data_IF_745850857379
#
_entry.id   IF_745850857379
#
_cell.length_a   1.000
_cell.length_b   1.000
_cell.length_c   1.000
_cell.angle_alpha   90.00
_cell.angle_beta   90.00
_cell.angle_gamma   90.00
#
_symmetry.space_group_name_H-M   'P 1'
#
loop_
_entity.id
_entity.type
_entity.pdbx_description
1 polymer ?
#
# COMPACT_ATOMS: atom_id res chain seq x y z
N UNK A 1 14.34 10.64 7.31
CA UNK A 1 13.51 11.71 6.48
C UNK A 1 13.54 11.59 5.11
N UNK A 2 15.02 11.17 4.29
CA UNK A 2 15.25 10.95 2.71
C UNK A 2 14.32 9.88 2.53
N UNK A 3 13.88 8.74 2.56
CA UNK A 3 13.35 8.13 2.36
C UNK A 3 11.86 8.12 1.85
N UNK A 4 11.47 9.23 2.05
CA UNK A 4 9.96 10.08 1.69
C UNK A 4 9.88 11.07 0.59
N UNK A 5 11.65 11.46 0.73
CA UNK A 5 11.70 12.90 0.17
C UNK A 5 11.40 13.09 -1.34
N UNK A 6 11.35 12.15 -2.01
CA UNK A 6 10.69 11.77 -3.37
C UNK A 6 9.44 11.12 -3.60
N UNK A 7 9.28 10.51 -2.74
CA UNK A 7 7.77 9.84 -2.63
C UNK A 7 6.59 10.53 -2.45
N UNK A 8 5.87 10.04 -3.51
CA UNK A 8 4.59 10.93 -4.02
C UNK A 8 3.74 9.54 -2.70
N UNK A 9 3.65 8.80 -3.43
CA UNK A 9 2.91 7.58 -3.34
C UNK A 9 3.62 6.41 -2.89
N UNK A 10 2.86 5.76 -1.76
CA UNK A 10 3.95 4.51 -1.31
C UNK A 10 3.41 3.22 -1.03
N UNK A 11 3.66 2.07 -0.86
CA UNK A 11 3.25 0.89 -0.17
C UNK A 11 4.36 0.18 0.70
N UNK A 12 3.66 0.27 2.05
CA UNK A 12 4.47 -0.35 3.19
C UNK A 12 3.80 -1.87 3.05
N UNK A 13 5.57 -2.24 3.37
CA UNK A 13 5.65 -3.72 3.27
C UNK A 13 6.05 -4.50 4.66
N UNK A 14 5.35 -5.23 5.46
CA UNK A 14 5.92 -5.97 6.04
C UNK A 14 7.27 -7.05 6.94
N UNK A 15 7.48 -7.73 7.73
CA UNK A 15 8.11 -8.82 7.68
C UNK A 15 7.64 -10.03 7.35
N UNK A 16 6.26 -9.97 7.41
CA UNK A 16 5.87 -11.12 6.52
C UNK A 16 5.39 -10.81 5.32
N UNK A 17 5.79 -10.13 4.33
CA UNK A 17 5.90 -9.95 3.19
C UNK A 17 4.25 -9.83 2.73
N UNK A 18 3.68 -8.97 3.46
CA UNK A 18 2.28 -8.31 3.23
C UNK A 18 2.18 -6.82 3.78
N UNK A 19 1.74 -6.35 2.38
CA UNK A 19 1.38 -4.89 3.02
C UNK A 19 0.32 -4.20 3.72
N UNK A 20 0.45 -2.93 3.94
CA UNK A 20 -0.83 -2.51 5.02
C UNK A 20 -1.76 -1.79 4.51
N UNK A 21 -2.74 -2.41 4.07
CA UNK A 21 -4.16 -1.92 3.99
C UNK A 21 -5.33 -1.49 4.63
N UNK A 22 -5.77 -0.04 3.73
CA UNK A 22 -7.20 -0.21 4.23
C UNK A 22 -8.37 -0.59 3.85
N UNK A 23 -9.04 -1.01 4.90
CA UNK A 23 -10.11 -2.31 5.04
C UNK A 23 -11.22 -1.49 4.46
N UNK A 24 -11.77 -2.37 3.40
CA UNK A 24 -13.11 -2.17 2.90
C UNK A 24 -14.32 -1.43 3.45
N UNK A 25 -14.59 -1.48 5.19
CA UNK A 25 -15.00 -1.00 5.75
C UNK A 25 -14.73 0.34 5.84
N UNK A 26 -13.81 1.41 5.62
CA UNK A 26 -12.96 2.29 5.66
C UNK A 26 -13.00 3.14 7.28
N UNK A 27 -12.23 2.11 7.61
CA UNK A 27 -12.58 2.27 9.32
C UNK A 27 -10.77 1.14 9.86
N UNK A 28 -11.17 0.12 9.15
CA UNK A 28 -10.09 -0.95 9.71
C UNK A 28 -8.71 -0.76 9.10
N UNK A 29 -7.76 -1.31 9.97
CA UNK A 29 -6.44 -1.04 8.56
C UNK A 29 -5.82 -2.63 9.26
N UNK A 30 -4.85 -3.11 7.85
CA UNK A 30 -5.12 -4.77 7.85
C UNK A 30 -3.79 -4.75 6.82
N UNK A 31 -3.37 -6.26 7.51
CA UNK A 31 -2.12 -6.94 6.28
C UNK A 31 -2.83 -8.05 5.57
N UNK A 32 -2.07 -7.52 4.02
CA UNK A 32 -2.96 -8.15 3.32
C UNK A 32 -1.27 -8.77 1.71
N UNK A 33 -1.75 -9.71 1.47
CA UNK A 33 -0.57 -10.32 0.23
C UNK A 33 -1.22 -9.88 -1.07
N UNK A 34 -2.79 -10.15 -0.99
CA UNK A 34 -3.40 -10.23 -2.32
C UNK A 34 -5.04 -8.94 -1.82
N UNK A 35 -4.59 -8.03 -1.90
CA UNK A 35 -5.56 -6.81 -2.25
C UNK A 35 -5.27 -5.60 -3.26
N UNK A 36 -6.40 -4.94 -3.46
CA UNK A 36 -6.02 -4.24 -4.68
C UNK A 36 -5.76 -3.19 -4.41
N UNK A 37 -4.89 -3.01 -5.50
CA UNK A 37 -3.72 -1.98 -5.35
C UNK A 37 -4.25 -0.58 -4.82
N UNK A 38 -5.40 -0.09 -5.29
CA UNK A 38 -5.78 1.08 -4.66
C UNK A 38 -6.17 0.80 -2.95
N UNK A 39 -6.22 -0.28 -2.40
CA UNK A 39 -6.32 0.04 -0.55
C UNK A 39 -5.17 -0.31 0.17
N UNK A 40 -3.56 -0.70 -0.78
CA UNK A 40 -2.36 -0.36 -0.70
C UNK A 40 -1.79 0.36 -0.27
N UNK A 41 -2.17 1.05 -1.35
CA UNK A 41 -1.46 2.57 -1.50
C UNK A 41 -1.76 4.35 -0.55
N UNK A 42 -0.83 4.46 -0.16
CA UNK A 42 -0.24 5.03 1.04
C UNK A 42 0.09 6.96 0.51
N UNK A 43 -0.50 7.90 -0.17
CA UNK A 43 -0.23 9.22 0.10
C UNK A 43 0.82 9.48 1.00
N UNK A 44 2.02 10.23 0.86
CA UNK A 44 2.79 10.80 2.04
C UNK A 44 2.34 12.00 1.79
N UNK A 45 1.86 13.04 2.91
CA UNK A 45 1.62 14.00 2.70
C UNK A 45 2.79 14.88 4.00
N UNK A 46 3.41 15.54 3.54
CA UNK A 46 4.49 16.41 4.41
C UNK A 46 3.60 17.30 5.64
N UNK A 47 4.29 17.66 6.76
CA UNK A 47 3.41 18.57 7.69
C UNK A 47 4.09 20.09 7.45
N UNK A 48 3.47 20.98 7.15
CA UNK A 48 4.20 22.37 6.66
C UNK A 48 4.99 23.22 8.13
N UNK A 49 5.91 23.17 8.22
CA UNK A 49 6.68 23.54 9.50
C UNK A 49 7.65 22.03 10.39
N UNK A 50 7.31 21.07 9.96
CA UNK A 50 7.70 19.72 10.75
C UNK A 50 8.34 18.86 9.61
N UNK A 51 9.77 19.26 8.99
CA UNK A 51 10.13 18.41 7.82
C UNK A 51 10.77 16.67 8.70
N UNK A 52 10.52 16.14 9.69
CA UNK A 52 10.46 15.18 9.89
C UNK A 52 9.26 14.13 10.32
N UNK A 53 8.00 15.04 10.11
CA UNK A 53 6.71 14.13 10.47
C UNK A 53 6.23 14.37 8.87
N UNK A 54 5.86 12.90 8.68
CA UNK A 54 4.32 12.77 7.41
C UNK A 54 3.00 12.01 7.93
N UNK A 55 2.23 12.42 7.24
CA UNK A 55 0.57 11.75 7.55
C UNK A 55 0.63 10.56 6.53
N UNK A 56 0.30 9.40 6.27
CA UNK A 56 -0.19 8.88 5.71
C UNK A 56 -1.62 8.72 5.28
N UNK A 57 -2.45 9.17 3.76
CA UNK A 57 -3.84 9.34 3.73
C UNK A 57 -3.75 8.13 2.37
N UNK A 58 -4.72 7.38 3.08
CA UNK A 58 -5.24 6.42 1.89
C UNK A 58 -5.27 6.86 0.33
N UNK A 59 -4.69 6.43 -0.76
CA UNK A 59 -5.11 7.09 -2.01
C UNK A 59 -6.86 7.11 -2.71
N UNK A 60 -7.19 6.01 -2.33
CA UNK A 60 -8.61 5.36 -2.69
C UNK A 60 -9.78 5.84 -0.93
N UNK A 61 -9.80 5.64 -0.16
CA UNK A 61 -11.07 6.75 0.78
C UNK A 61 -10.55 7.79 1.21
N UNK A 62 -9.03 8.38 1.13
CA UNK A 62 -8.81 9.72 1.54
C UNK A 62 -8.78 10.17 2.90
N UNK A 63 -8.81 8.94 3.89
CA UNK A 63 -8.73 9.11 5.04
C UNK A 63 -7.03 8.12 5.47
N UNK A 64 -7.33 9.27 7.02
CA UNK A 64 -5.57 8.86 7.00
C UNK A 64 -5.50 8.03 8.05
N UNK A 65 -4.50 7.54 8.07
CA UNK A 65 -3.81 6.18 8.94
C UNK A 65 -3.63 6.99 10.28
N UNK A 66 -4.01 6.81 11.40
CA UNK A 66 -4.04 7.06 12.91
C UNK A 66 -4.25 5.98 13.87
N UNK A 67 -3.09 6.53 14.71
CA UNK A 67 -2.89 5.25 15.87
C UNK A 67 -4.57 5.86 16.88
N UNK A 68 -4.97 5.03 17.11
CA UNK A 68 -6.33 4.68 18.62
C UNK A 68 -6.01 4.80 19.63
N UNK A 69 -5.94 5.47 20.87
CA UNK A 69 -5.92 4.59 22.59
C UNK A 69 -6.44 3.64 22.75
N UNK A 70 -7.29 3.02 21.56
CA UNK A 70 -8.50 2.15 22.20
C UNK A 70 -7.53 0.75 22.10
N UNK A 71 -7.60 0.02 23.03
CA UNK A 71 -6.59 -1.47 22.40
C UNK A 71 -7.46 -2.67 21.60
N UNK A 72 -7.00 -3.36 20.81
CA UNK A 72 -6.86 -3.99 19.88
C UNK A 72 -7.39 -4.99 20.81
N UNK A 73 -6.94 -6.09 21.41
CA UNK A 73 -7.49 -6.97 22.03
C UNK A 73 -7.37 -6.59 23.53
N UNK A 74 -8.44 -6.94 24.54
CA UNK A 74 -8.30 -6.84 25.51
C UNK A 74 -7.49 -7.53 26.78
N UNK A 75 -6.32 -7.22 27.08
CA UNK A 75 -5.45 -8.16 28.19
C UNK A 75 -4.04 -8.38 27.21
N UNK A 76 -3.73 -7.68 25.78
CA UNK A 76 -3.22 -8.20 25.20
C UNK A 76 -2.28 -6.64 24.83
N UNK A 77 -0.97 -6.55 24.49
CA UNK A 77 -0.54 -5.49 24.00
C UNK A 77 -0.76 -4.86 22.71
N UNK A 78 -0.38 -3.41 22.90
CA UNK A 78 -0.50 -2.63 21.53
C UNK A 78 -2.12 -2.31 21.06
N UNK A 79 -2.20 -0.84 20.61
CA UNK A 79 -3.45 -0.10 20.13
C UNK A 79 -4.03 -0.50 18.97
N UNK A 80 -5.37 0.33 18.39
CA UNK A 80 -5.86 -0.05 17.21
C UNK A 80 -5.15 1.35 16.36
N UNK A 81 -5.03 0.81 15.16
CA UNK A 81 -4.75 1.63 13.99
C UNK A 81 -5.87 1.99 13.11
N UNK A 82 -6.42 2.81 12.81
CA UNK A 82 -7.85 3.28 12.42
C UNK A 82 -7.48 4.04 11.28
N UNK A 83 -8.48 4.05 10.23
CA UNK A 83 -8.79 5.00 9.25
C UNK A 83 -9.85 6.16 9.94
N UNK A 84 -9.60 7.23 10.06
CA UNK A 84 -10.18 8.04 10.49
C UNK A 84 -10.54 9.65 9.29
N UNK A 85 -11.23 10.32 9.33
CA UNK A 85 -12.05 11.39 8.16
C UNK A 85 -11.56 12.61 8.68
N UNK A 86 -11.17 12.49 10.68
CA UNK A 86 -11.05 13.88 11.51
C UNK A 86 -9.52 14.23 11.81
N UNK A 87 -8.97 14.62 10.50
CA UNK A 87 -7.72 14.75 9.94
C UNK A 87 -7.83 16.56 10.15
N UNK A 88 -8.24 17.52 11.02
CA UNK A 88 -7.74 19.16 10.97
C UNK A 88 -6.67 18.91 10.87
N UNK A 89 -5.81 19.81 9.84
CA UNK A 89 -4.66 20.08 9.07
C UNK A 89 -3.95 20.31 10.54
N UNK A 90 -4.29 20.44 11.70
CA UNK A 90 -3.57 20.87 13.02
C UNK A 90 -4.00 19.54 14.17
N UNK A 91 -4.04 18.56 13.64
CA UNK A 91 -3.83 17.10 14.34
C UNK A 91 -3.26 16.54 14.48
N UNK A 92 -2.17 16.52 15.59
CA UNK A 92 -0.56 15.96 15.86
C UNK A 92 -0.74 14.56 15.69
N UNK A 93 -2.27 13.78 16.24
CA UNK A 93 -2.39 12.29 16.26
C UNK A 93 -2.29 11.88 15.10
N UNK A 94 -2.35 12.29 14.34
CA UNK A 94 -2.35 11.35 12.49
C UNK A 94 -1.03 11.49 12.35
N UNK A 95 -0.09 12.39 12.70
CA UNK A 95 1.39 12.36 12.37
C UNK A 95 2.29 11.02 12.82
N UNK A 96 3.14 10.83 12.34
CA UNK A 96 4.21 9.53 11.75
C UNK A 96 5.65 10.31 12.01
N UNK A 97 6.75 10.36 12.41
CA UNK A 97 7.84 10.35 12.44
C UNK A 97 8.58 8.97 11.64
N UNK A 98 9.27 9.30 10.85
CA UNK A 98 9.77 7.85 9.83
C UNK A 98 11.11 8.15 10.06
N UNK A 99 11.56 6.88 10.92
CA UNK A 99 13.09 6.76 11.89
C UNK A 99 13.83 5.03 10.28
N UNK A 100 14.87 5.78 10.07
CA UNK A 100 15.37 4.75 9.43
C UNK A 100 16.43 3.85 10.22
N UNK A 101 16.28 3.06 9.80
CA UNK A 101 16.67 1.33 10.11
C UNK A 101 17.23 0.59 9.41
N UNK A 102 18.90 0.44 8.64
CA UNK A 102 19.37 -0.08 7.25
C UNK A 102 18.00 0.17 6.28
N UNK A 103 17.73 -0.73 5.87
CA UNK A 103 16.76 -0.22 4.46
C UNK A 103 15.45 0.21 4.91
N UNK A 104 15.19 -0.34 6.04
CA UNK A 104 13.47 -0.59 6.51
C UNK A 104 13.27 0.83 7.04
N UNK A 105 12.01 0.99 7.62
CA UNK A 105 11.87 2.18 8.05
C UNK A 105 10.67 1.59 9.78
N UNK A 106 10.94 2.22 10.60
CA UNK A 106 9.85 2.51 11.57
C UNK A 106 8.95 3.92 12.21
N UNK A 107 8.03 3.81 11.83
CA UNK A 107 6.85 4.70 12.27
C UNK A 107 6.10 4.85 13.47
N UNK A 108 7.14 6.06 14.04
CA UNK A 108 6.80 6.30 15.07
C UNK A 108 5.51 7.34 14.82
N UNK A 109 4.33 6.91 16.08
CA UNK A 109 3.67 7.93 16.78
C UNK A 109 3.90 8.85 17.51
N UNK A 110 2.95 10.21 18.34
CA UNK A 110 3.88 11.02 18.47
C UNK A 110 3.84 10.03 20.25
N UNK A 111 2.82 9.22 20.40
CA UNK A 111 2.93 8.85 22.03
C UNK A 111 4.04 7.71 21.92
N UNK A 112 5.02 8.11 21.26
CA UNK A 112 6.35 6.83 20.93
C UNK A 112 6.66 5.41 20.26
N UNK A 113 4.97 5.05 20.68
CA UNK A 113 4.83 4.35 19.62
C UNK A 113 4.97 3.60 18.55
N UNK A 114 5.63 2.60 17.88
CA UNK A 114 5.80 2.15 16.77
C UNK A 114 4.19 1.40 15.92
N UNK A 115 4.25 1.85 14.65
CA UNK A 115 3.34 0.99 13.90
C UNK A 115 3.76 -0.45 13.40
N UNK A 116 3.35 -1.08 14.16
CA UNK A 116 3.04 -2.59 14.17
C UNK A 116 2.01 -3.47 13.37
N UNK A 117 2.98 -4.61 12.49
CA UNK A 117 2.06 -5.39 11.49
C UNK A 117 2.51 -6.68 12.09
N UNK A 118 1.27 -7.03 12.44
CA UNK A 118 1.24 -8.86 13.18
C UNK A 118 1.08 -9.91 13.04
N UNK A 119 1.64 -10.85 12.94
CA UNK A 119 1.46 -11.86 12.93
C UNK A 119 1.00 -13.27 13.64
N UNK A 120 1.06 -14.32 13.99
CA UNK A 120 0.06 -15.50 15.04
C UNK A 120 -1.30 -15.62 14.47
N UNK A 121 -1.83 -15.96 15.72
CA UNK A 121 -3.45 -16.75 15.28
C UNK A 121 -4.79 -15.53 15.46
N UNK A 122 -5.28 -15.88 14.36
CA UNK A 122 -7.29 -15.02 14.88
C UNK A 122 -7.13 -14.68 16.08
N UNK A 123 -7.53 -13.61 16.60
CA UNK A 123 -8.06 -12.04 15.49
C UNK A 123 -6.61 -11.65 15.37
N UNK A 124 -5.55 -11.88 16.12
CA UNK A 124 -4.30 -10.74 16.18
C UNK A 124 -3.71 -10.70 14.52
N UNK A 125 -4.01 -12.49 13.88
CA UNK A 125 -3.11 -12.29 12.84
C UNK A 125 -3.65 -11.48 11.73
N UNK A 126 -2.82 -10.88 11.03
CA UNK A 126 -3.12 -9.74 9.65
C UNK A 126 -3.74 -8.34 10.43
N UNK A 127 -3.82 -7.93 11.50
CA UNK A 127 -4.15 -7.01 12.80
C UNK A 127 -2.79 -5.98 12.31
N UNK A 128 -3.41 -4.48 12.39
CA UNK A 128 -2.08 -3.26 12.13
C UNK A 128 -2.49 -2.71 13.31
N UNK A 129 -1.15 -2.78 14.44
CA UNK A 129 -1.69 -1.82 15.88
C UNK A 129 -0.40 -0.62 15.82
N UNK A 130 -0.33 0.07 16.89
CA UNK A 130 1.05 0.77 17.67
C UNK A 130 1.35 -0.13 18.59
N UNK A 131 2.55 -0.04 19.16
CA UNK A 131 3.28 -0.65 20.07
C UNK A 131 4.63 -0.50 20.68
N UNK A 132 5.46 -0.51 21.71
CA UNK A 132 6.20 -0.69 21.70
C UNK A 132 7.10 -2.13 21.80
N UNK A 133 7.93 -2.47 20.52
CA UNK A 133 8.24 -3.57 21.08
C UNK A 133 9.24 -4.55 22.61
N UNK A 134 8.88 -4.86 22.98
CA UNK A 134 9.28 -5.21 24.82
C UNK A 134 10.27 -6.68 23.91
N UNK A 135 10.16 -7.14 23.13
CA UNK A 135 10.58 -8.69 23.09
C UNK A 135 11.72 -8.24 21.68
N UNK A 136 12.98 -9.30 21.98
CA UNK A 136 13.33 -9.10 20.66
C UNK A 136 12.75 -9.54 19.80
N UNK A 137 12.37 -10.32 19.13
CA UNK A 137 11.21 -11.12 17.99
C UNK A 137 10.30 -10.26 17.76
N UNK A 138 9.74 -9.10 18.06
CA UNK A 138 8.98 -7.80 18.50
C UNK A 138 9.88 -7.02 17.41
N UNK A 139 10.98 -6.80 17.25
CA UNK A 139 11.22 -5.53 17.04
C UNK A 139 11.05 -5.62 15.41
N UNK A 140 11.61 -6.92 14.69
CA UNK A 140 11.25 -6.86 13.58
C UNK A 140 9.56 -6.02 13.17
N UNK A 141 8.43 -6.55 14.26
CA UNK A 141 7.14 -6.23 13.89
C UNK A 141 7.03 -4.80 13.39
N UNK A 142 7.74 -3.76 13.97
CA UNK A 142 7.74 -2.80 13.43
C UNK A 142 8.24 -2.34 12.32
N UNK A 143 9.31 -2.83 12.20
CA UNK A 143 10.13 -2.43 10.15
C UNK A 143 9.26 -2.61 9.61
N UNK A 144 9.45 -1.41 8.53
CA UNK A 144 8.63 -1.55 6.98
C UNK A 144 9.64 -1.14 6.03
N UNK A 145 9.21 -2.25 4.92
CA UNK A 145 9.86 -1.82 3.90
C UNK A 145 8.74 -0.58 2.84
N UNK A 146 9.83 0.44 2.55
CA UNK A 146 8.62 1.30 1.57
C UNK A 146 9.28 1.29 0.08
N UNK A 147 8.15 0.39 -0.49
CA UNK A 147 8.02 0.45 -2.24
C UNK A 147 7.45 1.52 -2.84
N UNK A 148 8.26 2.26 -3.14
CA UNK A 148 7.78 3.71 -3.95
C UNK A 148 6.82 3.23 -5.16
N UNK A 149 5.25 3.73 -5.25
CA UNK A 149 4.94 3.79 -6.18
C UNK A 149 4.69 5.31 -7.19
N UNK A 150 4.26 6.00 -6.50
CA UNK A 150 4.58 7.51 -7.35
C UNK A 150 5.82 8.32 -7.15
N UNK A 151 6.47 8.91 -7.20
CA UNK A 151 7.04 10.20 -7.25
C UNK A 151 7.09 11.59 -7.79
N UNK A 152 7.28 12.87 -6.70
CA UNK A 152 7.36 14.00 -6.75
C UNK A 152 8.05 14.04 -7.78
N UNK A 153 7.94 14.21 -9.16
CA UNK A 153 8.85 14.48 -10.09
C UNK A 153 8.97 16.24 -9.65
N UNK A 154 10.26 16.82 -8.88
CA UNK A 154 10.87 17.96 -8.92
C UNK A 154 10.78 18.65 -10.35
N UNK A 155 9.58 19.09 -11.53
CA UNK A 155 10.20 19.95 -12.32
C UNK A 155 10.81 20.80 -12.03
N UNK A 156 12.62 21.08 -12.01
CA UNK A 156 13.41 22.13 -12.25
C UNK A 156 12.63 22.82 -13.14
N UNK A 157 12.34 23.83 -13.47
CA UNK A 157 11.94 24.65 -14.19
C UNK A 157 12.95 25.42 -13.76
N UNK A 158 14.24 25.06 -14.85
CA UNK A 158 15.71 25.82 -14.92
C UNK A 158 16.13 24.65 -16.35
N UNK A 159 15.79 26.01 -17.75
CA UNK A 159 16.65 24.68 -18.90
C UNK A 159 15.93 24.07 -19.93
N UNK A 160 14.78 24.98 -20.31
CA UNK A 160 15.10 24.62 -21.76
C UNK A 160 14.20 25.98 -22.63
N UNK A 161 14.40 27.40 -21.90
CA UNK A 161 13.71 28.23 -22.87
C UNK A 161 15.12 28.76 -23.18
N UNK A 162 15.37 28.34 -24.40
CA UNK A 162 16.64 29.00 -25.33
C UNK A 162 17.20 27.88 -26.31
N UNK A 163 16.81 27.36 -27.34
CA UNK A 163 17.09 27.35 -28.48
C UNK A 163 16.49 27.52 -29.57
N UNK A 164 16.48 29.25 -29.79
CA UNK A 164 16.19 29.95 -31.20
C UNK A 164 16.94 29.30 -31.85
N UNK A 165 16.03 28.96 -33.26
CA UNK A 165 16.22 29.21 -34.54
C UNK A 165 18.15 29.04 -34.94
N UNK A 166 18.44 28.19 -34.95
CA UNK A 166 19.71 27.53 -35.84
C UNK A 166 19.43 27.17 -37.23
N UNK A 167 19.24 28.02 -38.18
CA UNK A 167 19.30 27.84 -39.62
C UNK A 167 20.13 27.17 -40.58
N UNK A 168 19.80 25.80 -40.66
CA UNK A 168 20.31 24.93 -41.62
C UNK A 168 20.09 25.12 -43.01
N UNK A 169 20.56 26.14 -43.87
CA UNK A 169 20.17 26.13 -45.14
C UNK A 169 21.15 25.02 -45.62
N UNK A 170 20.00 23.91 -46.33
CA UNK A 170 20.75 23.27 -47.01
C UNK A 170 19.93 22.41 -48.07
N UNK A 171 19.61 23.12 -49.56
CA UNK A 171 19.67 22.96 -50.92
C UNK A 171 18.96 21.77 -50.87
N UNK A 172 17.31 22.43 -51.17
CA UNK A 172 16.66 21.77 -52.75
C UNK A 172 15.66 22.41 -53.45
N UNK A 173 16.37 22.09 -54.57
CA UNK A 173 15.90 23.04 -55.61
C UNK A 173 14.48 22.37 -56.08
N UNK A 174 13.63 23.17 -56.22
CA UNK A 174 12.35 22.38 -56.96
C UNK A 174 12.43 22.41 -58.29
N UNK A 175 12.18 21.32 -59.04
CA UNK A 175 12.10 20.75 -60.51
C UNK A 175 10.72 21.59 -60.72
N UNK A 176 11.32 22.36 -61.76
CA UNK A 176 9.61 22.84 -62.74
C UNK A 176 9.02 22.21 -63.07
N UNK A 177 7.44 22.66 -63.05
CA UNK A 177 6.35 22.35 -64.06
C UNK A 177 6.44 21.24 -64.97
N UNK A 178 5.74 20.38 -64.73
CA UNK A 178 4.68 19.55 -65.68
C UNK A 178 3.75 19.02 -65.28
N UNK A 179 2.84 19.85 -66.22
CA UNK A 179 1.22 19.54 -66.07
C UNK A 179 0.75 18.18 -67.02
N UNK A 180 0.31 17.89 -66.57
CA UNK A 180 -0.75 16.46 -66.68
C UNK A 180 -1.77 15.92 -66.18
N UNK A 181 -3.22 16.48 -66.24
CA UNK A 181 -4.03 15.45 -66.80
C UNK A 181 -4.90 15.23 -65.75
N UNK A 182 -6.27 15.59 -64.90
CA UNK A 182 -6.93 14.95 -64.17
C UNK A 182 -7.58 12.98 -64.74
N UNK A 183 -7.14 12.20 -63.62
CA UNK A 183 -7.53 10.15 -64.08
C UNK A 183 -8.50 10.20 -62.73
N UNK A 184 -9.26 10.18 -62.54
CA UNK A 184 -10.46 10.14 -61.52
C UNK A 184 -10.25 8.16 -61.18
N UNK A 185 -10.30 7.52 -60.43
CA UNK A 185 -10.29 6.58 -60.23
C UNK A 185 -10.85 6.56 -58.54
N UNK A 186 -12.53 6.38 -58.79
CA UNK A 186 -13.00 5.39 -57.69
C UNK A 186 -13.16 3.98 -57.07
N UNK A 187 -12.52 3.75 -55.74
CA UNK A 187 -13.15 2.62 -55.70
C UNK A 187 -13.38 2.69 -54.08
N UNK A 188 -14.74 1.99 -53.95
CA UNK A 188 -15.66 2.03 -52.78
C UNK A 188 -15.48 0.83 -52.11
N UNK A 189 -14.96 0.70 -50.70
CA UNK A 189 -14.85 -0.69 -50.01
C UNK A 189 -16.20 -0.46 -48.48
N UNK A 190 -17.26 -1.32 -49.12
CA UNK A 190 -18.03 -2.07 -48.37
C UNK A 190 -17.96 -2.69 -47.49
N UNK A 191 -18.74 -2.15 -45.84
CA UNK A 191 -19.11 -2.65 -44.90
C UNK A 191 -19.53 -3.88 -45.20
N UNK A 192 -19.13 -5.02 -44.22
CA UNK A 192 -20.19 -6.51 -44.52
C UNK A 192 -20.31 -6.10 -42.98
N UNK A 193 -21.29 -6.26 -42.55
CA UNK A 193 -21.58 -6.67 -40.76
C UNK A 193 -21.53 -8.51 -40.77
N UNK A 194 -20.94 -8.76 -39.67
CA UNK A 194 -20.68 -10.05 -39.56
C UNK A 194 -21.88 -10.39 -38.07
N UNK A 195 -22.90 -10.97 -38.27
CA UNK A 195 -24.13 -11.04 -36.92
C UNK A 195 -23.63 -11.92 -36.34
N UNK A 196 -24.08 -12.06 -34.90
CA UNK A 196 -23.60 -12.57 -33.71
C UNK A 196 -24.87 -13.95 -34.00
N UNK A 197 -23.86 -14.62 -33.19
CA UNK A 197 -24.89 -16.05 -33.19
C UNK A 197 -24.80 -16.99 -31.46
N UNK A 198 -25.98 -16.22 -30.96
CA UNK A 198 -25.99 -16.90 -29.16
C UNK A 198 -26.94 -18.29 -29.01
N UNK A 199 -27.33 -19.19 -27.83
CA UNK A 199 -26.43 -19.61 -26.97
C UNK A 199 -26.53 -20.98 -26.99
N UNK A 200 -25.86 -21.88 -25.78
CA UNK A 200 -27.15 -22.01 -25.20
C UNK A 200 -26.56 -22.31 -23.53
N UNK A 201 -27.51 -21.82 -22.43
CA UNK A 201 -27.45 -21.89 -21.38
C UNK A 201 -27.85 -23.54 -20.70
N UNK A 202 -26.69 -24.13 -20.25
CA UNK A 202 -27.41 -25.31 -18.86
C UNK A 202 -26.39 -25.90 -17.82
N UNK A 203 -26.98 -25.44 -16.59
CA UNK A 203 -26.64 -26.37 -15.11
C UNK A 203 -26.04 -27.66 -15.56
N UNK A 204 -24.87 -27.53 -14.98
CA UNK A 204 -24.17 -29.03 -13.98
C UNK A 204 -23.39 -29.03 -12.78
N UNK A 205 -23.55 -28.76 -11.76
CA UNK A 205 -22.31 -29.34 -10.63
C UNK A 205 -20.90 -29.98 -10.70
N UNK A 206 -20.01 -29.86 -9.99
CA UNK A 206 -18.89 -30.28 -9.82
C UNK A 206 -18.13 -29.39 -8.77
N UNK A 207 -18.37 -30.02 -7.47
CA UNK A 207 -16.95 -30.51 -6.90
C UNK A 207 -15.85 -30.44 -7.04
N UNK A 208 -15.06 -29.39 -6.92
CA UNK A 208 -13.24 -29.91 -7.15
C UNK A 208 -12.73 -28.97 -5.52
N UNK A 209 -12.78 -30.37 -4.51
CA UNK A 209 -12.12 -29.75 -3.41
C UNK A 209 -10.83 -29.67 -3.67
N UNK A 210 -9.49 -28.95 -3.59
CA UNK A 210 -8.06 -29.05 -3.72
C UNK A 210 -7.69 -28.64 -2.03
N UNK A 211 -7.44 -29.53 -1.40
CA UNK A 211 -6.86 -29.33 -0.22
C UNK A 211 -4.84 -29.33 -0.58
N UNK A 212 -4.76 -28.34 -0.03
CA UNK A 212 -3.00 -27.98 0.19
C UNK A 212 -3.14 -27.90 1.31
N UNK A 213 -2.80 -28.27 2.60
CA UNK A 213 -2.35 -27.67 4.41
C UNK A 213 -1.03 -28.06 3.74
N UNK A 214 -0.29 -26.28 3.65
CA UNK A 214 0.96 -26.25 3.98
C UNK A 214 0.63 -26.23 5.71
N UNK A 215 1.30 -26.86 5.89
CA UNK A 215 1.33 -26.88 7.70
C UNK A 215 2.97 -26.28 8.68
N UNK A 216 2.26 -25.10 8.26
CA UNK A 216 3.18 -24.05 9.56
C UNK A 216 2.61 -24.12 11.02
N UNK A 217 2.82 -25.25 11.97
CA UNK A 217 2.69 -25.63 13.20
C UNK A 217 3.69 -25.35 13.66
N UNK A 218 4.88 -24.59 13.50
CA UNK A 218 6.44 -24.49 14.41
C UNK A 218 6.23 -23.51 14.69
N UNK A 219 6.14 -22.11 14.33
CA UNK A 219 6.33 -20.79 14.95
C UNK A 219 5.34 -20.84 15.92
N UNK A 220 4.24 -20.37 16.05
CA UNK A 220 2.93 -20.05 16.72
C UNK A 220 3.20 -21.14 18.05
N UNK A 221 3.46 -22.47 18.20
CA UNK A 221 3.67 -22.87 19.46
C UNK A 221 4.46 -22.75 20.52
N UNK A 222 5.68 -22.24 19.77
CA UNK A 222 6.79 -21.80 20.50
C UNK A 222 6.07 -20.56 21.15
N UNK A 223 5.71 -19.17 21.21
CA UNK A 223 5.33 -18.38 21.45
C UNK A 223 4.25 -18.56 22.26
N UNK A 224 3.12 -19.82 22.06
CA UNK A 224 2.95 -19.47 23.54
C UNK A 224 2.93 -20.38 24.44
N UNK A 225 3.59 -21.21 24.31
CA UNK A 225 4.98 -21.83 25.37
C UNK A 225 5.55 -20.90 26.01
N UNK A 226 6.24 -19.93 25.04
CA UNK A 226 7.15 -19.16 25.91
C UNK A 226 6.67 -18.34 26.65
N UNK A 227 5.23 -17.82 26.57
CA UNK A 227 4.28 -17.03 27.06
C UNK A 227 4.33 -17.66 28.82
N UNK A 228 3.80 -18.84 28.52
CA UNK A 228 3.28 -20.15 29.89
C UNK A 228 4.37 -19.55 30.72
N UNK A 229 5.89 -20.24 30.20
CA UNK A 229 7.22 -20.02 30.72
C UNK A 229 7.51 -19.22 31.30
N UNK A 230 7.17 -17.73 31.38
CA UNK A 230 6.93 -16.53 31.70
C UNK A 230 6.02 -16.01 32.70
N UNK A 231 5.05 -16.91 32.96
CA UNK A 231 4.70 -16.78 34.14
C UNK A 231 3.36 -15.42 33.87
N UNK A 232 3.03 -15.16 32.82
CA UNK A 232 2.07 -13.88 31.96
C UNK A 232 0.50 -14.60 31.93
N UNK A 233 0.40 -16.11 31.65
CA UNK A 233 -0.83 -16.73 31.67
C UNK A 233 -0.69 -17.51 33.23
N UNK A 234 -1.57 -17.37 34.11
CA UNK A 234 -2.52 -17.62 34.78
C UNK A 234 -2.79 -19.00 34.30
N UNK A 235 -2.89 -20.37 34.24
CA UNK A 235 -3.12 -21.75 33.85
C UNK A 235 -4.77 -22.16 34.87
N UNK A 236 -6.09 -21.24 34.04
CA UNK A 236 -7.20 -21.81 34.61
C UNK A 236 -7.97 -22.99 33.48
N UNK A 237 -7.24 -24.20 33.98
CA UNK A 237 -8.06 -25.21 33.63
C UNK A 237 -8.57 -25.99 34.80
N UNK A 238 -10.14 -25.82 35.31
CA UNK A 238 -10.60 -26.90 36.12
C UNK A 238 -12.24 -26.22 36.75
N UNK A 239 -13.37 -26.56 36.13
CA UNK A 239 -13.63 -27.80 35.42
C UNK A 239 -15.30 -27.11 34.95
N UNK A 240 -15.59 -28.59 34.67
CA UNK A 240 -16.79 -28.44 33.73
C UNK A 240 -17.71 -29.45 34.50
N UNK A 241 -18.53 -29.59 35.73
CA UNK A 241 -19.73 -30.53 35.94
C UNK A 241 -20.79 -31.47 35.01
#
# INVERSE_FOLDING_TARGET
MEFFKNAKVVRLRSHLNKFLVAGDDEKTVLQSRNSFPRNEEWTVERVEGKKHVIRLKNCYSGKYLTPSDEPFLTGLTGNKVVQDIQANKLDTSIEWEPIKEGELVKLRAKGGNFLRGNGGTPPWRNSVTHDIPQLMITQEWVLWDVEVVDMVVLESQEAMENTEASTWESNFLPPPNISVIMGRCESSFKLRGVVVPRPPSSTSDKHFSSSLSCQDKGAAYVESKLLEKLGIIDELTTEIP
#
